data_IF_246158898521
#
_entry.id   IF_246158898521
#
_cell.length_a   1.000
_cell.length_b   1.000
_cell.length_c   1.000
_cell.angle_alpha   90.00
_cell.angle_beta   90.00
_cell.angle_gamma   90.00
#
_symmetry.space_group_name_H-M   'P 1'
#
loop_
_entity.id
_entity.type
_entity.pdbx_description
1 polymer ?
#
# COMPACT_ATOMS: atom_id res chain seq x y z
N UNK A 1 -0.27 -20.53 8.84
CA UNK A 1 -1.07 -19.27 9.71
C UNK A 1 -0.88 -17.95 8.43
N UNK A 2 -1.97 -18.02 8.06
CA UNK A 2 -1.66 -16.63 7.26
C UNK A 2 -1.41 -15.39 8.40
N UNK A 3 -1.08 -14.41 7.93
CA UNK A 3 -0.24 -13.65 8.86
C UNK A 3 -1.27 -12.03 8.23
N UNK A 4 -1.81 -11.43 9.53
CA UNK A 4 -2.77 -10.38 9.70
C UNK A 4 -1.88 -8.85 9.77
N UNK A 5 -2.46 -8.05 8.86
CA UNK A 5 -1.88 -6.85 9.02
C UNK A 5 -3.18 -5.64 9.30
N UNK A 6 -2.73 -4.33 9.70
CA UNK A 6 -3.55 -3.53 10.26
C UNK A 6 -3.62 -3.06 8.88
N UNK A 7 -5.28 -3.23 8.10
CA UNK A 7 -5.41 -2.33 7.10
C UNK A 7 -5.93 -1.14 7.27
N UNK A 8 -5.23 -0.22 6.08
CA UNK A 8 -6.39 1.32 6.16
C UNK A 8 -6.43 1.29 4.60
N UNK A 9 -7.66 2.04 4.08
CA UNK A 9 -7.71 2.65 2.62
C UNK A 9 -8.71 3.81 2.72
N UNK A 10 -8.61 4.61 1.82
CA UNK A 10 -9.62 5.32 0.85
C UNK A 10 -10.03 5.08 -0.53
N UNK A 11 -11.06 4.74 -0.98
CA UNK A 11 -11.57 4.71 -2.24
C UNK A 11 -12.98 5.32 -2.36
N UNK A 12 -11.81 6.70 -3.07
CA UNK A 12 -13.31 7.86 -3.30
C UNK A 12 -14.05 7.51 -4.20
N UNK A 13 -13.85 6.26 -5.80
CA UNK A 13 -14.85 5.90 -6.43
C UNK A 13 -16.03 4.61 -5.87
N UNK A 14 -15.51 4.20 -4.89
CA UNK A 14 -16.24 2.85 -4.15
C UNK A 14 -17.35 3.44 -3.53
N UNK A 15 -18.23 3.58 -4.32
CA UNK A 15 -20.26 3.47 -3.36
C UNK A 15 -20.22 2.88 -2.28
N UNK A 16 -19.90 1.28 -2.48
CA UNK A 16 -20.21 0.24 -1.02
C UNK A 16 -19.24 0.33 -0.16
N UNK A 17 -17.92 0.93 -0.68
CA UNK A 17 -16.43 0.71 0.45
C UNK A 17 -16.59 1.36 1.64
N UNK A 18 -16.71 1.28 3.12
CA UNK A 18 -16.44 2.78 3.34
C UNK A 18 -14.92 2.96 3.94
N UNK A 19 -14.14 4.08 3.99
CA UNK A 19 -13.32 4.58 3.98
C UNK A 19 -12.77 3.49 5.28
N UNK A 20 -11.43 3.09 5.43
CA UNK A 20 -10.90 2.88 7.01
C UNK A 20 -9.31 3.66 7.70
N UNK A 21 -9.64 4.52 8.33
CA UNK A 21 -8.78 5.24 8.48
C UNK A 21 -7.20 4.61 9.18
N UNK A 22 -6.35 5.40 9.47
CA UNK A 22 -4.86 4.19 9.73
C UNK A 22 -4.63 4.55 11.43
N UNK A 23 -5.48 5.34 12.12
CA UNK A 23 -6.00 5.83 13.17
C UNK A 23 -6.82 4.38 13.99
N UNK A 24 -7.76 3.83 13.07
CA UNK A 24 -8.65 2.77 13.63
C UNK A 24 -8.42 1.53 12.52
N UNK A 25 -7.06 1.09 12.36
CA UNK A 25 -7.28 -0.03 10.99
C UNK A 25 -8.20 -0.84 11.28
N UNK A 26 -8.52 -1.60 10.13
CA UNK A 26 -8.88 -3.14 10.49
C UNK A 26 -8.05 -4.26 10.21
N UNK A 27 -8.37 -5.21 10.75
CA UNK A 27 -7.13 -7.09 10.84
C UNK A 27 -7.60 -7.25 9.84
N UNK A 28 -6.80 -7.52 8.93
CA UNK A 28 -7.30 -8.73 8.07
C UNK A 28 -5.83 -9.49 7.26
N UNK A 29 -6.10 -10.71 6.88
CA UNK A 29 -5.02 -11.30 6.17
C UNK A 29 -5.16 -10.77 4.61
N UNK A 30 -3.42 -10.82 4.11
CA UNK A 30 -2.80 -9.96 2.85
C UNK A 30 -3.58 -10.96 1.61
N UNK A 31 -4.37 -12.13 1.80
CA UNK A 31 -5.02 -12.75 0.91
C UNK A 31 -6.89 -12.17 0.75
N UNK A 32 -7.54 -11.68 1.59
CA UNK A 32 -8.22 -10.51 1.53
C UNK A 32 -7.98 -9.40 0.95
N UNK A 33 -6.76 -8.68 1.13
CA UNK A 33 -5.83 -7.68 0.54
C UNK A 33 -5.90 -7.34 -0.83
N UNK A 34 -5.47 -8.87 -1.23
CA UNK A 34 -5.16 -9.26 -2.45
C UNK A 34 -6.56 -9.05 -3.87
N UNK A 35 -7.56 -10.23 -2.96
CA UNK A 35 -8.58 -10.47 -3.55
C UNK A 35 -9.61 -9.77 -3.82
N UNK A 36 -10.17 -8.81 -2.43
CA UNK A 36 -10.63 -7.51 -2.40
C UNK A 36 -10.58 -5.99 -2.41
N UNK A 37 -9.75 -5.78 -1.58
CA UNK A 37 -9.15 -3.99 -1.67
C UNK A 37 -8.35 -4.07 -2.38
N UNK A 38 -7.18 -4.52 -3.39
CA UNK A 38 -6.88 -4.03 -4.15
C UNK A 38 -7.28 -3.85 -5.34
N UNK A 39 -8.70 -4.71 -6.12
CA UNK A 39 -9.19 -4.56 -7.18
C UNK A 39 -10.18 -3.57 -6.94
N UNK A 40 -10.17 -2.45 -5.80
CA UNK A 40 -10.80 -1.78 -5.58
C UNK A 40 -10.28 0.03 -6.08
N UNK A 41 -9.34 -0.46 -6.43
CA UNK A 41 -8.12 0.72 -6.37
C UNK A 41 -8.99 1.32 -8.02
N UNK A 42 -8.57 2.40 -8.30
CA UNK A 42 -9.53 3.45 -9.08
C UNK A 42 -8.31 4.63 -9.76
N UNK A 43 -7.72 4.64 -11.00
CA UNK A 43 -6.72 5.65 -11.20
C UNK A 43 -7.32 6.88 -11.77
N UNK A 44 -8.60 7.35 -11.45
CA UNK A 44 -9.27 8.48 -11.16
C UNK A 44 -9.40 9.52 -9.85
N UNK A 45 -9.15 8.62 -9.15
CA UNK A 45 -9.63 9.15 -7.92
C UNK A 45 -8.75 9.38 -6.63
N UNK A 46 -7.72 9.60 -7.02
CA UNK A 46 -6.53 9.53 -5.83
C UNK A 46 -6.71 8.48 -4.94
N UNK A 47 -7.29 7.50 -4.89
CA UNK A 47 -7.59 6.19 -4.06
C UNK A 47 -6.16 5.32 -3.09
N UNK A 48 -5.99 5.17 -2.07
CA UNK A 48 -4.79 4.49 -1.80
C UNK A 48 -5.34 3.82 -0.78
N UNK A 49 -4.57 2.46 -0.50
CA UNK A 49 -4.97 1.44 0.71
C UNK A 49 -3.26 1.44 1.39
N UNK A 50 -2.89 0.58 2.47
CA UNK A 50 -1.72 0.90 3.39
C UNK A 50 -1.94 -0.73 4.32
N UNK A 51 -1.05 -1.15 4.62
CA UNK A 51 -0.67 -2.47 5.62
C UNK A 51 0.18 -1.79 6.32
N UNK A 52 0.25 -1.87 7.94
CA UNK A 52 0.77 -2.06 8.87
C UNK A 52 1.01 -3.36 9.57
N UNK A 53 2.55 -3.77 9.70
CA UNK A 53 3.08 -4.78 10.21
C UNK A 53 2.70 -4.52 11.86
N UNK A 54 3.41 -5.97 12.48
CA UNK A 54 3.26 -5.64 13.86
C UNK A 54 4.47 -5.05 14.71
N UNK A 55 5.29 -4.25 13.75
CA UNK A 55 6.13 -3.70 14.13
C UNK A 55 5.86 -2.40 13.82
N UNK A 56 4.71 -1.53 13.31
CA UNK A 56 4.58 -0.34 12.76
C UNK A 56 4.92 0.12 11.83
N UNK A 57 5.28 -0.93 10.66
CA UNK A 57 6.03 -0.52 9.73
C UNK A 57 5.43 -0.15 7.98
N UNK A 58 4.83 0.85 7.74
CA UNK A 58 4.13 0.84 6.72
C UNK A 58 4.72 0.55 5.47
N UNK A 59 3.73 -0.40 4.39
CA UNK A 59 3.84 -0.56 3.07
C UNK A 59 2.37 -0.24 2.56
N UNK A 60 2.25 1.44 1.38
CA UNK A 60 1.25 1.61 0.88
C UNK A 60 1.95 2.00 -0.65
N UNK A 61 0.23 1.70 -1.18
CA UNK A 61 0.08 2.15 -2.69
C UNK A 61 -0.83 2.97 -2.44
N UNK A 62 -0.54 4.47 -3.38
CA UNK A 62 -0.92 5.75 -4.24
C UNK A 62 -1.24 5.53 -5.19
N UNK A 63 -2.38 6.01 -5.87
CA UNK A 63 -2.87 6.18 -7.35
C UNK A 63 -2.37 7.14 -7.87
N UNK A 64 -1.27 6.51 -9.15
CA UNK A 64 -0.83 8.17 -9.92
C UNK A 64 -1.87 8.77 -10.89
N UNK A 65 -2.04 10.17 -10.77
CA UNK A 65 -3.59 10.73 -11.62
C UNK A 65 -2.45 10.53 -13.26
N UNK A 66 -1.17 10.82 -13.29
CA UNK A 66 -0.80 11.26 -14.83
C UNK A 66 -0.16 10.00 -15.24
N UNK A 67 -0.27 8.65 -14.71
CA UNK A 67 0.50 7.48 -15.26
C UNK A 67 0.09 6.16 -15.15
N UNK A 68 -1.39 6.03 -15.45
CA UNK A 68 -1.92 5.09 -15.37
C UNK A 68 -1.32 3.74 -14.53
N UNK A 69 -0.60 3.88 -13.17
CA UNK A 69 0.34 3.36 -12.49
C UNK A 69 -0.19 3.53 -11.31
N UNK A 70 0.42 2.54 -10.48
CA UNK A 70 0.15 2.51 -8.78
C UNK A 70 1.56 2.85 -8.09
N UNK A 71 1.98 3.69 -7.48
CA UNK A 71 3.01 4.34 -6.72
C UNK A 71 2.83 3.44 -5.55
N UNK A 72 3.65 2.26 -5.64
CA UNK A 72 3.89 1.45 -4.05
C UNK A 72 5.04 2.04 -3.38
N UNK A 73 4.92 1.86 -2.12
CA UNK A 73 6.31 2.41 -0.63
C UNK A 73 5.82 2.05 0.39
N UNK A 74 7.46 2.17 1.10
CA UNK A 74 7.43 2.42 2.56
C UNK A 74 7.85 4.10 2.89
N UNK A 75 7.19 4.51 3.59
CA UNK A 75 6.97 5.63 3.92
C UNK A 75 8.36 5.75 5.12
N UNK A 76 9.02 7.01 5.07
CA UNK A 76 10.40 7.41 6.03
C UNK A 76 10.20 8.04 6.89
N UNK A 77 9.78 8.94 7.63
CA UNK A 77 9.87 9.57 8.27
C UNK A 77 10.82 10.55 9.01
N UNK A 78 11.90 9.46 9.07
CA UNK A 78 13.52 9.66 9.39
C UNK A 78 13.98 10.48 8.49
N UNK A 79 13.91 9.51 7.15
CA UNK A 79 14.28 10.38 5.56
C UNK A 79 13.87 11.42 5.18
N UNK A 80 12.53 11.65 5.75
CA UNK A 80 11.50 13.08 4.92
C UNK A 80 11.09 12.66 3.42
N UNK A 81 10.78 11.12 3.52
CA UNK A 81 10.67 11.16 1.93
C UNK A 81 9.95 9.39 1.95
N UNK A 82 10.24 8.29 1.15
CA UNK A 82 9.59 7.62 1.04
C UNK A 82 10.44 6.50 -0.18
N UNK A 83 10.77 5.27 0.05
CA UNK A 83 10.94 4.07 -0.85
C UNK A 83 10.35 3.56 -1.38
N UNK A 84 9.78 3.84 -3.16
CA UNK A 84 8.85 3.20 -3.67
C UNK A 84 9.15 2.77 -5.17
N UNK A 85 8.50 2.08 -5.95
CA UNK A 85 8.53 2.30 -7.15
C UNK A 85 7.12 2.71 -7.75
N UNK A 86 6.76 2.48 -9.38
CA UNK A 86 5.74 2.70 -10.12
C UNK A 86 5.50 0.94 -10.61
N UNK A 87 4.60 0.42 -10.58
CA UNK A 87 3.85 -1.09 -10.78
C UNK A 87 2.40 -0.70 -11.28
N UNK A 88 2.08 -2.07 -12.19
CA UNK A 88 1.00 -2.32 -12.93
C UNK A 88 0.70 -2.82 -11.45
N UNK A 89 -0.78 -3.51 -11.94
CA UNK A 89 -1.89 -4.03 -11.10
C UNK A 89 -1.89 -5.75 -10.40
N UNK A 90 -0.99 -6.13 -11.77
CA UNK A 90 -0.12 -7.44 -11.82
C UNK A 90 0.79 -7.51 -10.37
N UNK A 91 1.37 -6.25 -10.83
CA UNK A 91 3.27 -6.44 -9.68
C UNK A 91 2.70 -6.17 -8.84
N UNK A 92 1.54 -4.81 -8.54
CA UNK A 92 0.87 -4.68 -6.99
C UNK A 92 0.32 -5.73 -6.04
N UNK A 93 0.00 -6.60 -6.85
CA UNK A 93 -0.77 -7.88 -6.07
C UNK A 93 0.19 -8.85 -5.89
N UNK A 94 1.36 -9.24 -6.70
CA UNK A 94 2.63 -9.72 -6.95
C UNK A 94 3.08 -9.34 -5.30
N UNK A 95 3.32 -8.01 -5.57
CA UNK A 95 4.24 -7.44 -4.21
C UNK A 95 3.32 -7.72 -2.98
N UNK A 96 2.28 -7.90 -2.61
CA UNK A 96 1.39 -7.91 -1.81
C UNK A 96 1.39 -9.21 -1.05
N UNK A 97 1.06 -10.15 -2.30
CA UNK A 97 1.36 -11.46 -1.96
C UNK A 97 3.03 -12.18 -1.13
N UNK A 98 4.16 -11.24 -1.38
CA UNK A 98 5.40 -11.66 -1.40
C UNK A 98 5.17 -10.76 0.04
N UNK A 99 4.80 -9.89 0.92
CA UNK A 99 5.09 -9.13 1.73
C UNK A 99 5.29 -9.89 2.92
N UNK A 100 6.53 -9.93 3.34
CA UNK A 100 7.39 -10.73 4.78
C UNK A 100 6.27 -10.40 6.21
N UNK A 101 6.10 -11.14 7.40
CA UNK A 101 5.63 -10.39 8.92
C UNK A 101 6.13 -9.51 9.04
N UNK A 102 7.60 -9.10 8.80
CA UNK A 102 7.88 -7.73 8.99
C UNK A 102 8.66 -6.76 7.72
N UNK A 103 8.05 -6.30 7.41
CA UNK A 103 8.40 -5.22 6.36
C UNK A 103 9.78 -4.45 6.60
N UNK A 104 10.53 -4.83 5.54
CA UNK A 104 12.05 -4.11 5.62
C UNK A 104 12.40 -3.88 4.37
N UNK A 105 12.56 -2.56 3.97
CA UNK A 105 13.51 -2.23 2.82
C UNK A 105 14.16 -2.92 1.79
N UNK A 106 15.17 -3.47 2.74
CA UNK A 106 16.11 -4.81 1.91
C UNK A 106 15.05 -5.78 1.19
N UNK A 107 13.67 -5.91 1.35
CA UNK A 107 13.61 -7.22 0.93
C UNK A 107 12.19 -6.54 -0.50
N UNK A 108 12.92 -5.44 -0.54
CA UNK A 108 12.83 -4.41 -1.70
C UNK A 108 13.61 -3.99 -2.63
N UNK A 109 14.01 -4.54 -3.09
CA UNK A 109 15.74 -3.70 -3.88
C UNK A 109 15.18 -3.01 -5.13
N UNK A 110 14.10 -3.23 -6.23
CA UNK A 110 14.11 -2.19 -6.66
C UNK A 110 12.78 -0.54 -6.15
N UNK A 111 13.00 -0.51 -4.52
CA UNK A 111 12.24 0.74 -4.58
C UNK A 111 13.73 1.97 -4.34
N UNK A 112 13.26 2.69 -4.87
CA UNK A 112 13.60 3.90 -5.14
C UNK A 112 13.26 5.08 -4.05
N UNK A 113 14.42 5.58 -3.54
CA UNK A 113 14.26 6.82 -2.78
C UNK A 113 13.64 7.98 -3.28
N UNK A 114 12.61 8.84 -2.57
CA UNK A 114 12.02 10.05 -2.64
C UNK A 114 11.84 11.13 -2.05
N UNK A 115 12.30 12.04 -1.82
CA UNK A 115 12.14 13.12 -0.86
C UNK A 115 10.57 13.29 -0.96
N UNK A 116 10.02 14.26 0.26
CA UNK A 116 8.74 14.31 0.21
C UNK A 116 9.05 15.95 0.05
N UNK A 117 10.09 16.59 0.24
CA UNK A 117 10.70 18.29 -0.16
C UNK A 117 11.21 17.78 -1.48
N UNK A 118 10.84 18.41 -2.50
CA UNK A 118 10.83 19.26 -3.95
C UNK A 118 12.20 20.30 -3.38
#
# INVERSE_FOLDING_TARGET
MSNEYDVFWNFYAAEDTPSVSSDDPMRMTLDVVCNELLPQLHFADDDFLGIIDASGTTLQVCVTADEEAFWIEIPSIDAQGSYGKACDREELVELFRHVQEKINISDYPDFQFRSWKD
#
